data_IF_109322991157
#
_entry.id   IF_109322991157
#
_cell.length_a   1.000
_cell.length_b   1.000
_cell.length_c   1.000
_cell.angle_alpha   90.00
_cell.angle_beta   90.00
_cell.angle_gamma   90.00
#
_symmetry.space_group_name_H-M   'P 1'
#
loop_
_entity.id
_entity.type
_entity.pdbx_description
1 polymer ?
#
# COMPACT_ATOMS: atom_id res chain seq x y z
N UNK A 1 -0.61 22.22 -16.02
CA UNK A 1 0.35 22.01 -14.68
C UNK A 1 0.68 21.16 -13.59
N UNK A 2 -0.21 22.75 -12.60
CA UNK A 2 -1.05 22.70 -11.37
C UNK A 2 -2.18 21.58 -11.35
N UNK A 3 -2.69 21.31 -12.15
CA UNK A 3 -4.34 20.66 -12.24
C UNK A 3 -3.85 19.12 -12.41
N UNK A 4 -2.45 19.00 -12.92
CA UNK A 4 -1.66 17.85 -13.19
C UNK A 4 -1.18 16.92 -11.96
N UNK A 5 -0.79 18.42 -11.00
CA UNK A 5 -0.39 18.14 -9.76
C UNK A 5 -1.23 17.73 -8.68
N UNK A 6 -2.32 18.72 -9.05
CA UNK A 6 -3.56 18.09 -7.95
C UNK A 6 -4.24 16.53 -7.96
N UNK A 7 -4.40 16.58 -9.31
CA UNK A 7 -5.01 15.31 -9.93
C UNK A 7 -3.87 13.77 -9.24
N UNK A 8 -2.87 14.32 -9.07
CA UNK A 8 -1.47 12.83 -9.16
C UNK A 8 -1.90 13.10 -7.39
N UNK A 9 -1.31 13.75 -7.23
CA UNK A 9 -1.52 13.93 -5.58
C UNK A 9 -2.95 13.49 -5.21
N UNK A 10 -4.02 13.68 -5.19
CA UNK A 10 -5.65 14.09 -5.08
C UNK A 10 -6.00 11.42 -5.35
N UNK A 11 -5.51 11.67 -6.37
CA UNK A 11 -5.85 10.22 -6.98
C UNK A 11 -4.55 9.28 -5.53
N UNK A 12 -3.65 9.77 -5.42
CA UNK A 12 -2.39 9.01 -4.45
C UNK A 12 -2.92 8.95 -2.82
N UNK A 13 -3.54 10.10 -2.88
CA UNK A 13 -4.53 9.91 -1.35
C UNK A 13 -5.66 9.11 -1.34
N UNK A 14 -6.47 9.05 -2.41
CA UNK A 14 -7.29 7.73 -1.93
C UNK A 14 -7.26 6.62 -2.12
N UNK A 15 -5.85 6.43 -3.23
CA UNK A 15 -5.36 5.14 -3.23
C UNK A 15 -4.98 4.62 -1.30
N UNK A 16 -4.07 5.71 -0.88
CA UNK A 16 -3.76 5.12 0.14
C UNK A 16 -4.52 5.39 1.43
N UNK A 17 -5.48 5.93 1.73
CA UNK A 17 -6.92 6.07 2.33
C UNK A 17 -7.27 4.58 2.35
N UNK A 18 -7.55 4.03 1.02
CA UNK A 18 -8.47 3.03 0.80
C UNK A 18 -7.40 1.65 1.57
N UNK A 19 -6.53 1.48 0.83
CA UNK A 19 -5.86 0.34 0.84
C UNK A 19 -4.60 0.42 2.43
N UNK A 20 -4.78 1.10 2.94
CA UNK A 20 -3.85 0.99 3.77
C UNK A 20 -5.00 0.16 5.28
N UNK A 21 -6.36 0.77 5.29
CA UNK A 21 -7.05 0.48 6.17
C UNK A 21 -7.65 -1.14 5.86
N UNK A 22 -7.46 -1.29 4.83
CA UNK A 22 -8.29 -2.73 4.30
C UNK A 22 -7.01 -3.96 4.55
N UNK A 23 -5.84 -3.14 4.57
CA UNK A 23 -4.48 -4.06 4.30
C UNK A 23 -4.61 -4.53 6.07
N UNK A 24 -4.69 -3.43 6.99
CA UNK A 24 -4.48 -3.32 8.24
C UNK A 24 -5.58 -4.39 8.58
N UNK A 25 -6.64 -4.31 8.01
CA UNK A 25 -8.06 -5.50 8.63
C UNK A 25 -8.02 -6.81 8.20
N UNK A 26 -6.99 -7.13 6.35
CA UNK A 26 -7.07 -8.31 6.27
C UNK A 26 -5.43 -9.20 7.33
N UNK A 27 -4.54 -7.99 7.65
CA UNK A 27 -3.70 -8.44 8.37
C UNK A 27 -4.35 -8.90 10.03
N UNK A 28 -5.26 -8.07 10.47
CA UNK A 28 -5.68 -8.62 11.67
C UNK A 28 -6.22 -9.83 11.87
N UNK A 29 -7.50 -10.08 10.63
CA UNK A 29 -8.10 -11.43 10.33
C UNK A 29 -6.66 -12.34 10.14
N UNK A 30 -5.31 -12.38 9.87
CA UNK A 30 -4.59 -13.51 9.33
C UNK A 30 -3.80 -13.51 10.89
N UNK A 31 -3.99 -13.06 11.50
CA UNK A 31 -3.27 -12.87 13.22
C UNK A 31 -4.49 -13.56 14.03
N UNK A 32 -5.28 -13.03 13.70
CA UNK A 32 -6.69 -14.35 14.68
C UNK A 32 -6.86 -15.62 14.12
N UNK A 33 -6.39 -15.32 12.55
CA UNK A 33 -6.07 -17.25 12.36
C UNK A 33 -4.42 -17.61 13.24
N UNK A 34 -3.91 -17.18 12.89
CA UNK A 34 -2.36 -17.46 14.02
C UNK A 34 -2.36 -17.93 15.11
N UNK A 35 -3.32 -17.12 16.18
CA UNK A 35 -3.49 -17.11 16.80
C UNK A 35 -4.25 -18.30 17.65
N UNK A 36 -5.48 -18.65 16.53
CA UNK A 36 -6.36 -19.78 16.67
C UNK A 36 -5.75 -21.00 16.36
N UNK A 37 -4.96 -20.56 15.42
CA UNK A 37 -3.89 -22.34 15.27
C UNK A 37 -3.24 -22.68 16.37
N UNK A 38 -2.53 -21.40 16.86
CA UNK A 38 -1.05 -21.88 17.71
C UNK A 38 -2.14 -22.13 19.12
N UNK A 39 -3.42 -21.84 19.65
CA UNK A 39 -4.45 -21.96 20.43
C UNK A 39 -4.56 -23.74 20.35
N UNK A 40 -5.20 -24.08 19.21
CA UNK A 40 -5.67 -25.54 18.74
C UNK A 40 -4.78 -26.57 18.89
N UNK A 41 -3.26 -26.04 18.05
CA UNK A 41 -2.06 -27.16 17.49
C UNK A 41 -0.77 -26.51 18.10
N UNK A 42 -0.77 -25.74 19.19
CA UNK A 42 0.66 -24.73 19.82
C UNK A 42 1.50 -26.22 20.04
N UNK A 43 1.17 -27.15 21.05
CA UNK A 43 1.70 -28.20 21.44
C UNK A 43 2.12 -28.94 20.38
N UNK A 44 1.40 -28.95 18.47
CA UNK A 44 1.63 -29.87 17.97
C UNK A 44 2.60 -29.57 16.51
N UNK A 45 4.00 -30.69 16.38
CA UNK A 45 4.51 -30.35 15.27
C UNK A 45 4.24 -29.51 14.50
N UNK A 46 2.33 -29.73 13.84
CA UNK A 46 1.66 -29.42 12.45
C UNK A 46 1.65 -28.06 12.62
N UNK A 47 2.18 -27.14 13.97
CA UNK A 47 1.49 -25.94 13.86
C UNK A 47 2.47 -24.85 13.24
N UNK A 48 3.87 -25.06 13.41
CA UNK A 48 4.72 -24.20 12.38
C UNK A 48 4.49 -24.52 11.28
N UNK A 49 4.24 -25.44 10.26
CA UNK A 49 3.60 -25.58 8.98
C UNK A 49 1.90 -24.92 8.80
N UNK A 50 1.33 -24.76 9.49
CA UNK A 50 0.36 -24.55 9.01
C UNK A 50 0.07 -23.24 9.52
N UNK A 51 0.71 -22.26 10.40
CA UNK A 51 0.51 -20.94 10.59
C UNK A 51 1.78 -20.51 9.50
N UNK A 52 2.97 -20.85 8.84
CA UNK A 52 4.14 -20.43 7.92
C UNK A 52 3.67 -19.17 6.84
N UNK A 53 2.46 -19.62 5.91
CA UNK A 53 2.19 -18.94 5.51
C UNK A 53 1.22 -17.73 5.57
N UNK A 54 0.43 -17.94 6.67
CA UNK A 54 -0.03 -17.06 7.37
C UNK A 54 0.91 -15.58 8.05
N UNK A 55 1.97 -16.55 8.37
CA UNK A 55 2.58 -15.37 8.98
C UNK A 55 3.82 -14.61 8.02
N UNK A 56 3.92 -15.18 6.67
CA UNK A 56 4.43 -15.11 5.77
C UNK A 56 3.84 -13.79 4.75
N UNK A 57 2.64 -13.85 4.69
CA UNK A 57 1.45 -12.98 4.29
C UNK A 57 1.57 -11.79 5.33
N UNK A 58 1.31 -11.68 6.35
CA UNK A 58 1.73 -10.74 7.78
C UNK A 58 2.57 -10.17 7.36
N UNK A 59 3.92 -10.72 7.13
CA UNK A 59 5.10 -9.99 7.34
C UNK A 59 5.56 -8.96 5.99
N UNK A 60 4.52 -9.49 5.16
CA UNK A 60 4.82 -8.76 3.60
C UNK A 60 3.58 -7.58 3.52
N UNK A 61 2.58 -7.95 4.48
CA UNK A 61 1.80 -6.78 4.39
C UNK A 61 2.60 -5.68 5.09
N UNK A 62 2.64 -6.11 6.04
CA UNK A 62 3.40 -5.30 7.20
C UNK A 62 4.65 -4.37 6.34
N UNK A 63 5.61 -4.93 5.68
CA UNK A 63 6.54 -4.21 4.90
C UNK A 63 6.47 -3.39 3.83
N UNK A 64 5.03 -3.73 3.22
CA UNK A 64 4.44 -3.27 2.31
C UNK A 64 3.86 -1.44 3.04
N UNK A 65 3.13 -1.78 4.13
CA UNK A 65 2.58 -0.60 4.65
C UNK A 65 3.74 0.55 5.21
N UNK A 66 4.54 -0.11 6.08
CA UNK A 66 5.91 0.29 6.10
C UNK A 66 6.23 1.32 5.04
N UNK A 67 6.64 0.37 4.13
CA UNK A 67 7.60 1.78 2.74
C UNK A 67 6.18 2.40 2.01
N UNK A 68 5.09 2.23 2.21
CA UNK A 68 3.88 2.98 1.47
C UNK A 68 4.12 4.24 2.24
N UNK A 69 4.01 4.42 3.78
CA UNK A 69 4.17 5.26 4.98
C UNK A 69 4.83 5.91 4.55
N UNK A 70 6.40 5.67 4.83
CA UNK A 70 7.65 6.18 4.77
C UNK A 70 7.61 7.16 3.50
N UNK A 71 7.21 6.19 2.34
CA UNK A 71 7.55 6.92 0.95
C UNK A 71 6.93 8.24 0.61
N UNK A 72 5.59 7.98 1.31
CA UNK A 72 4.39 9.40 1.21
C UNK A 72 5.27 10.39 2.18
N UNK A 73 5.56 10.11 3.27
CA UNK A 73 6.27 11.64 4.08
C UNK A 73 7.51 11.98 3.45
N UNK A 74 8.15 11.39 2.69
CA UNK A 74 9.03 11.41 2.28
C UNK A 74 8.65 12.44 0.63
N UNK A 75 7.19 12.22 -0.03
CA UNK A 75 7.25 12.76 -1.16
C UNK A 75 6.66 14.15 -0.50
N UNK A 76 5.72 14.03 0.49
CA UNK A 76 4.99 15.37 1.27
C UNK A 76 6.36 16.38 1.25
N UNK A 77 7.49 15.39 2.00
CA UNK A 77 8.72 16.91 2.36
C UNK A 77 8.94 17.46 0.82
N UNK A 78 9.24 16.05 0.04
CA UNK A 78 10.05 16.46 -1.66
C UNK A 78 9.34 17.97 -2.11
N UNK A 79 7.90 17.32 -2.04
CA UNK A 79 6.56 18.13 -2.59
C UNK A 79 6.65 20.05 -2.06
N UNK A 80 6.68 20.00 -0.73
CA UNK A 80 7.18 21.38 0.28
C UNK A 80 8.52 22.01 -0.43
N UNK A 81 9.06 20.96 -0.33
CA UNK A 81 10.84 21.48 -0.76
C UNK A 81 10.42 22.48 -2.34
N UNK A 82 9.63 21.47 -3.19
CA UNK A 82 9.98 21.75 -4.43
C UNK A 82 8.63 23.04 -4.82
N UNK A 83 7.91 23.16 -3.96
CA UNK A 83 6.94 24.20 -3.96
C UNK A 83 7.63 25.75 -3.05
N UNK A 84 8.74 25.83 -2.75
CA UNK A 84 9.32 26.74 -2.29
C UNK A 84 10.23 27.26 -3.38
N UNK A 85 10.64 26.59 -4.26
CA UNK A 85 11.06 27.15 -5.63
C UNK A 85 10.43 27.85 -6.39
N UNK A 86 10.92 29.40 -6.59
CA UNK A 86 10.26 30.22 -7.77
C UNK A 86 10.41 30.67 -8.61
N UNK A 87 11.38 29.82 -8.95
CA UNK A 87 11.21 29.17 -10.59
C UNK A 87 10.40 28.24 -11.20
N UNK A 88 9.49 28.67 -11.96
CA UNK A 88 8.80 27.52 -12.58
C UNK A 88 9.46 26.37 -13.24
N UNK A 89 10.49 26.53 -14.11
CA UNK A 89 11.75 25.52 -14.70
C UNK A 89 11.99 24.54 -13.42
N UNK A 90 12.82 25.41 -12.38
CA UNK A 90 13.63 24.69 -11.87
C UNK A 90 12.45 23.79 -10.77
N UNK A 91 10.72 23.96 -10.83
CA UNK A 91 9.90 23.66 -9.52
C UNK A 91 9.78 22.68 -10.57
N UNK A 92 9.30 22.50 -12.07
CA UNK A 92 9.19 20.97 -12.92
C UNK A 92 9.84 20.29 -12.80
N UNK A 93 11.41 20.52 -12.63
CA UNK A 93 12.59 20.01 -13.11
C UNK A 93 12.61 19.23 -11.38
N UNK A 94 12.36 19.82 -10.46
CA UNK A 94 12.16 19.15 -9.42
C UNK A 94 11.68 17.95 -9.07
N UNK A 95 9.65 17.89 -10.06
CA UNK A 95 8.79 17.29 -9.80
C UNK A 95 9.31 16.01 -10.50
N UNK A 96 9.62 16.70 -11.81
CA UNK A 96 9.85 15.16 -12.90
C UNK A 96 10.76 14.58 -11.76
N UNK A 97 11.90 14.92 -11.66
CA UNK A 97 13.36 14.11 -10.97
C UNK A 97 13.08 13.21 -9.90
N UNK A 98 12.21 14.40 -8.93
CA UNK A 98 11.94 13.63 -7.41
C UNK A 98 10.82 13.06 -7.54
N UNK A 99 9.80 13.59 -7.48
CA UNK A 99 8.32 13.31 -7.08
C UNK A 99 8.01 12.48 -7.63
N UNK A 100 7.90 11.97 -9.58
CA UNK A 100 7.45 11.19 -10.15
C UNK A 100 8.14 9.94 -9.97
N UNK A 101 9.19 9.67 -9.67
CA UNK A 101 9.81 8.34 -8.80
C UNK A 101 9.13 7.84 -7.74
N UNK A 102 8.93 8.74 -6.92
CA UNK A 102 8.58 8.28 -5.74
C UNK A 102 6.91 8.21 -5.74
N UNK A 103 6.36 8.31 -6.57
CA UNK A 103 5.08 8.02 -6.78
C UNK A 103 4.84 7.06 -7.55
N UNK A 104 5.60 6.50 -8.40
CA UNK A 104 5.90 5.22 -8.70
C UNK A 104 5.99 4.62 -8.00
N UNK A 105 7.05 4.16 -6.93
CA UNK A 105 7.63 3.86 -5.60
C UNK A 105 6.17 3.17 -4.54
N UNK A 106 5.81 3.97 -4.39
CA UNK A 106 3.99 4.09 -4.02
C UNK A 106 3.52 3.08 -4.56
N UNK A 107 3.08 3.87 -5.74
CA UNK A 107 2.36 2.80 -6.38
C UNK A 107 2.59 1.19 -6.79
N UNK A 108 4.05 1.05 -6.88
CA UNK A 108 4.45 -0.35 -6.64
C UNK A 108 3.86 -1.22 -5.61
N UNK A 109 4.53 -0.63 -4.42
CA UNK A 109 3.55 -0.92 -2.99
C UNK A 109 2.34 -1.28 -2.65
N UNK A 110 1.19 -0.62 -3.51
CA UNK A 110 0.11 -0.25 -3.08
C UNK A 110 0.08 -1.28 -4.18
N UNK A 111 0.21 -1.93 -5.24
CA UNK A 111 -0.29 -2.53 -5.99
C UNK A 111 -0.42 -4.09 -5.73
N UNK A 112 1.41 -4.13 -4.48
CA UNK A 112 1.39 -5.65 -4.39
C UNK A 112 0.70 -5.64 -3.00
N UNK A 113 -0.05 -4.75 -2.24
CA UNK A 113 -0.85 -5.01 -1.43
C UNK A 113 -2.35 -5.30 -2.07
N UNK A 114 -2.31 -4.85 -3.21
CA UNK A 114 -3.49 -5.28 -3.42
C UNK A 114 -3.68 -6.68 -4.45
N UNK A 115 -2.81 -7.07 -4.63
CA UNK A 115 -2.79 -8.51 -5.23
C UNK A 115 -2.66 -9.62 -3.93
N UNK A 116 -2.14 -9.29 -2.66
CA UNK A 116 -2.31 -9.56 -0.93
C UNK A 116 -3.31 -9.82 -0.33
N UNK A 117 -3.88 -9.42 -0.60
CA UNK A 117 -5.77 -8.50 0.22
C UNK A 117 -6.75 -9.57 -0.41
N UNK A 118 -7.64 -10.06 0.62
CA UNK A 118 -8.64 -10.72 0.43
C UNK A 118 -9.67 -10.11 -0.86
N UNK A 119 -10.21 -10.55 -1.62
CA UNK A 119 -11.03 -10.00 -2.19
C UNK A 119 -12.65 -9.29 -1.75
N UNK A 120 -12.83 -10.24 -0.68
CA UNK A 120 -13.91 -9.83 -0.09
C UNK A 120 -14.07 -8.51 1.24
N UNK A 121 -12.48 -8.66 1.52
CA UNK A 121 -12.18 -7.22 2.21
C UNK A 121 -12.16 -6.18 1.23
N UNK A 122 -11.49 -6.25 0.24
CA UNK A 122 -11.49 -5.23 -0.45
C UNK A 122 -12.70 -4.81 -1.20
N UNK A 123 -12.88 -3.17 -1.11
CA UNK A 123 -14.04 -2.39 -1.20
C UNK A 123 -14.05 -1.57 -2.43
N UNK A 124 -12.66 -1.35 -3.29
CA UNK A 124 -12.73 -0.76 -4.50
C UNK A 124 -12.33 -2.07 -5.10
N UNK A 125 -13.47 -2.24 -6.56
CA UNK A 125 -13.34 -3.19 -7.22
C UNK A 125 -12.01 -3.07 -8.40
N UNK A 126 -11.46 -4.67 -8.32
CA UNK A 126 -10.40 -4.66 -9.43
C UNK A 126 -10.68 -4.81 -10.69
N UNK A 127 -9.66 -4.46 -11.35
CA UNK A 127 -9.53 -4.29 -12.41
C UNK A 127 -10.01 -5.61 -13.27
N UNK A 128 -9.62 -6.38 -12.90
CA UNK A 128 -10.21 -7.90 -13.22
C UNK A 128 -11.40 -8.07 -13.01
N UNK A 129 -11.99 -7.73 -12.15
CA UNK A 129 -13.77 -7.96 -11.41
C UNK A 129 -14.40 -7.00 -13.28
N UNK A 130 -13.80 -6.05 -13.10
CA UNK A 130 -14.61 -5.12 -14.21
C UNK A 130 -14.50 -5.81 -15.07
N UNK A 131 -13.73 -6.51 -15.79
CA UNK A 131 -13.59 -6.89 -17.35
C UNK A 131 -14.70 -8.30 -17.24
N UNK A 132 -14.96 -8.93 -16.32
CA UNK A 132 -15.70 -9.72 -15.97
C UNK A 132 -17.16 -9.95 -15.52
N UNK A 133 -17.77 -8.98 -15.07
CA UNK A 133 -19.26 -8.06 -14.81
C UNK A 133 -19.80 -8.21 -16.03
N UNK A 134 -20.79 -8.78 -15.75
CA UNK A 134 -21.95 -8.71 -17.43
C UNK A 134 -22.96 -8.81 -16.70
#
# INVERSE_FOLDING_TARGET
YEIHERLVGSEMCIETDHIIPVAVRYQSLLLDNIAKLKETFGGYPEYDDMSEEPRRLVRKIAGHICAVTKKVDEMVEARKKANRLTDMREKAIAYHDRIVPMMEAIRYHIDKLELVVDDQIWTLPKYRELLFIR
#
